data_IF_765457463855
#
_entry.id   IF_765457463855
#
_cell.length_a   1.000
_cell.length_b   1.000
_cell.length_c   1.000
_cell.angle_alpha   90.00
_cell.angle_beta   90.00
_cell.angle_gamma   90.00
#
_symmetry.space_group_name_H-M   'P 1'
#
loop_
_entity.id
_entity.type
_entity.pdbx_description
1 polymer ?
#
# COMPACT_ATOMS: atom_id res chain seq x y z
N UNK A 1 -7.89 -6.42 -28.39
CA UNK A 1 -6.98 -7.30 -27.35
C UNK A 1 -7.22 -7.85 -26.17
N UNK A 2 -7.68 -8.96 -25.69
CA UNK A 2 -8.02 -9.14 -24.22
C UNK A 2 -6.69 -9.21 -23.59
N UNK A 3 -6.70 -8.60 -22.46
CA UNK A 3 -5.61 -8.30 -21.54
C UNK A 3 -5.16 -9.88 -20.97
N UNK A 4 -4.03 -10.28 -21.11
CA UNK A 4 -3.54 -11.71 -20.52
C UNK A 4 -2.88 -11.39 -19.28
N UNK A 5 -2.66 -10.50 -18.93
CA UNK A 5 -1.71 -10.43 -17.33
C UNK A 5 -3.26 -10.47 -15.95
N UNK A 6 -3.02 -11.02 -15.38
CA UNK A 6 -3.71 -10.55 -14.22
C UNK A 6 -3.74 -9.46 -13.67
N UNK A 7 -4.63 -8.72 -13.24
CA UNK A 7 -4.50 -7.53 -12.05
C UNK A 7 -3.69 -7.13 -11.07
N UNK A 8 -2.36 -6.70 -10.84
CA UNK A 8 -1.53 -6.43 -9.65
C UNK A 8 -2.89 -5.73 -8.79
N UNK A 9 -2.51 -6.17 -7.43
CA UNK A 9 -3.35 -5.88 -6.51
C UNK A 9 -2.37 -4.60 -5.65
N UNK A 10 -2.45 -3.32 -5.62
CA UNK A 10 -1.67 -2.26 -5.36
C UNK A 10 -1.11 -2.41 -3.89
N UNK A 11 -1.55 -3.17 -2.74
CA UNK A 11 -0.64 -4.05 -1.54
C UNK A 11 0.30 -4.49 -1.99
N UNK A 12 0.80 -5.36 -3.05
CA UNK A 12 1.82 -5.83 -3.82
C UNK A 12 3.04 -4.89 -4.16
N UNK A 13 2.63 -3.77 -4.51
CA UNK A 13 3.19 -3.09 -5.02
C UNK A 13 3.93 -2.25 -3.73
N UNK A 14 3.18 -1.63 -2.81
CA UNK A 14 3.53 -1.15 -1.75
C UNK A 14 4.45 -2.28 -1.05
N UNK A 15 4.33 -3.11 -0.97
CA UNK A 15 5.33 -4.30 -0.10
C UNK A 15 6.37 -4.23 -0.69
N UNK A 16 6.17 -4.49 -2.04
CA UNK A 16 7.76 -5.11 -3.07
C UNK A 16 8.60 -3.43 -3.19
N UNK A 17 7.79 -2.83 -3.76
CA UNK A 17 8.36 -1.27 -4.80
C UNK A 17 8.69 -0.73 -3.26
N UNK A 18 8.21 -0.29 -2.09
CA UNK A 18 8.67 0.44 -0.50
C UNK A 18 8.32 -0.36 0.76
N UNK A 19 8.14 -0.84 1.24
CA UNK A 19 8.22 -1.82 2.77
C UNK A 19 9.76 -2.41 2.16
N UNK A 20 9.95 -3.45 1.70
CA UNK A 20 10.93 -4.26 1.66
C UNK A 20 12.20 -3.75 1.10
N UNK A 21 12.05 -2.52 0.28
CA UNK A 21 13.40 -1.60 -0.35
C UNK A 21 13.72 -0.57 0.99
N UNK A 22 12.72 -0.39 1.60
CA UNK A 22 13.14 0.69 2.92
C UNK A 22 13.55 0.21 4.23
N UNK A 23 13.21 -1.07 3.91
CA UNK A 23 13.25 -1.84 5.12
C UNK A 23 12.12 -1.72 6.62
N UNK A 24 11.08 -1.28 5.67
CA UNK A 24 9.94 -0.35 6.28
C UNK A 24 9.07 -1.07 6.91
N UNK A 25 8.42 -1.06 8.31
CA UNK A 25 7.62 -1.81 9.07
C UNK A 25 6.47 -1.33 8.66
N UNK A 26 5.32 -2.31 8.77
CA UNK A 26 4.01 -1.54 8.79
C UNK A 26 3.51 -1.45 9.50
N UNK A 27 3.89 -1.62 10.62
CA UNK A 27 3.31 -0.59 12.35
C UNK A 27 3.92 0.47 11.95
N UNK A 28 5.02 0.60 11.61
CA UNK A 28 5.63 2.11 11.11
C UNK A 28 4.93 2.99 9.97
N UNK A 29 4.66 2.04 8.63
CA UNK A 29 4.06 2.86 8.02
C UNK A 29 2.75 3.47 8.22
N UNK A 30 2.26 2.37 9.35
CA UNK A 30 0.25 3.35 9.70
C UNK A 30 1.00 4.31 10.54
N UNK A 31 1.77 3.96 11.14
CA UNK A 31 2.20 5.43 11.71
C UNK A 31 2.40 6.89 11.13
N UNK A 32 3.03 6.72 10.11
CA UNK A 32 2.85 7.97 9.29
C UNK A 32 1.52 8.26 8.39
N UNK A 33 1.41 7.09 7.83
CA UNK A 33 -0.32 7.17 7.29
C UNK A 33 -1.35 7.82 8.17
N UNK A 34 -1.00 7.61 9.61
CA UNK A 34 -2.15 7.56 10.69
C UNK A 34 -3.94 6.93 10.75
N UNK A 35 -3.21 5.70 10.58
CA UNK A 35 -4.06 4.98 10.70
C UNK A 35 -4.02 3.25 11.23
N UNK A 36 -5.08 2.73 11.55
CA UNK A 36 -4.73 1.49 12.12
C UNK A 36 -3.79 0.27 11.33
N UNK A 37 -2.73 -0.55 12.20
CA UNK A 37 -1.73 -1.37 11.46
C UNK A 37 -2.64 -2.10 10.77
N UNK A 38 -3.72 -2.64 11.40
CA UNK A 38 -4.52 -3.59 10.83
C UNK A 38 -5.06 -3.37 9.77
N UNK A 39 -5.37 -2.40 9.03
CA UNK A 39 -5.57 -1.32 7.92
C UNK A 39 -4.94 -1.80 6.79
N UNK A 40 -3.41 -1.29 7.28
CA UNK A 40 -2.25 -1.12 6.37
C UNK A 40 -1.94 -2.79 6.06
N UNK A 41 -1.97 -3.81 7.10
CA UNK A 41 -1.65 -5.08 6.89
C UNK A 41 -2.53 -5.78 6.05
N UNK A 42 -3.65 -5.37 5.72
CA UNK A 42 -4.71 -6.16 4.96
C UNK A 42 -4.62 -5.56 3.85
N UNK A 43 -4.36 -4.17 3.82
CA UNK A 43 -4.20 -4.13 2.36
C UNK A 43 -2.66 -4.28 1.55
N UNK A 44 -1.09 -4.50 2.13
CA UNK A 44 -0.05 -5.28 2.29
C UNK A 44 -0.64 -6.62 1.67
N UNK A 45 -1.29 -7.02 2.45
CA UNK A 45 -1.72 -8.75 2.26
C UNK A 45 -2.72 -8.69 1.11
N UNK A 46 -3.12 -8.11 0.53
CA UNK A 46 -3.96 -8.19 -0.67
C UNK A 46 -5.49 -8.22 -0.30
N UNK A 47 -5.81 -8.23 0.93
CA UNK A 47 -7.18 -8.85 1.01
C UNK A 47 -8.01 -7.19 1.58
N UNK A 48 -7.51 -6.32 1.49
CA UNK A 48 -8.79 -4.74 0.64
C UNK A 48 -7.95 -3.85 0.21
N UNK A 49 -8.59 -3.16 -0.18
CA UNK A 49 -8.70 -2.11 -1.50
C UNK A 49 -8.28 -1.08 -0.85
N UNK A 50 -7.61 -0.07 -1.97
CA UNK A 50 -7.36 0.99 -1.47
C UNK A 50 -8.07 2.20 -1.57
N UNK A 51 -8.69 2.80 -0.51
CA UNK A 51 -9.76 3.63 -0.35
C UNK A 51 -8.99 5.07 -1.06
N UNK A 52 -10.13 5.99 -2.03
CA UNK A 52 -9.69 7.16 -2.49
C UNK A 52 -8.98 8.17 -1.04
N UNK A 53 -9.26 7.81 0.00
CA UNK A 53 -8.56 8.95 1.33
C UNK A 53 -7.59 8.10 1.67
N UNK A 54 -7.17 6.30 1.55
CA UNK A 54 -5.86 5.66 1.50
C UNK A 54 -5.25 6.26 0.43
N UNK A 55 -5.37 6.48 -0.80
CA UNK A 55 -4.46 6.76 -1.57
C UNK A 55 -4.12 8.65 -1.67
N UNK A 56 -4.77 8.95 -1.26
CA UNK A 56 -4.31 10.38 -0.29
C UNK A 56 -3.13 10.38 0.39
N UNK A 57 -3.57 9.23 1.33
CA UNK A 57 -2.49 9.57 2.71
C UNK A 57 -1.03 9.14 2.35
N UNK A 58 -1.30 7.70 1.23
CA UNK A 58 0.31 7.16 0.69
C UNK A 58 0.83 7.74 -0.04
N UNK A 59 0.43 9.09 -1.28
CA UNK A 59 0.45 10.15 -1.97
C UNK A 59 1.33 11.22 -0.90
N UNK A 60 0.97 11.19 0.00
CA UNK A 60 1.94 12.08 0.73
C UNK A 60 3.05 11.14 1.68
N UNK A 61 2.72 10.44 1.61
CA UNK A 61 4.06 9.24 2.55
C UNK A 61 4.79 9.31 1.40
N UNK A 62 4.74 9.20 0.35
CA UNK A 62 5.67 8.47 -0.87
C UNK A 62 5.88 9.20 -2.02
N UNK A 63 5.47 10.96 -1.42
CA UNK A 63 5.93 11.62 -2.26
C UNK A 63 5.26 11.11 -3.94
N UNK A 64 4.06 10.67 -4.35
CA UNK A 64 3.20 10.31 -5.60
C UNK A 64 2.37 11.24 -5.72
N UNK A 65 2.19 11.78 -6.81
CA UNK A 65 0.90 12.46 -7.35
C UNK A 65 0.03 11.60 -7.57
#
# INVERSE_FOLDING_TARGET
MKRTRPPTHPGAIIKYDYLEPLSLSVAKLAEYLGVSRVTVSKIVNERAPVTPEMALRLARVFDTT
#
